data_IF_002332857790
#
_entry.id   IF_002332857790
#
_cell.length_a   1.000
_cell.length_b   1.000
_cell.length_c   1.000
_cell.angle_alpha   90.00
_cell.angle_beta   90.00
_cell.angle_gamma   90.00
#
_symmetry.space_group_name_H-M   'P 1'
#
loop_
_entity.id
_entity.type
_entity.pdbx_description
1 polymer ?
#
# COMPACT_ATOMS: atom_id res chain seq x y z
N UNK A 1 -46.98 -11.01 -56.13
CA UNK A 1 -47.03 -10.13 -55.04
C UNK A 1 -46.29 -10.34 -54.24
N UNK A 2 -45.22 -11.47 -54.69
CA UNK A 2 -44.26 -11.79 -53.45
C UNK A 2 -42.37 -11.98 -53.67
N UNK A 3 -42.40 -10.82 -54.56
CA UNK A 3 -40.45 -9.99 -54.53
C UNK A 3 -40.29 -8.64 -54.16
N UNK A 4 -41.27 -7.75 -53.54
CA UNK A 4 -41.12 -6.88 -53.11
C UNK A 4 -40.37 -6.84 -51.29
N UNK A 5 -41.49 -7.81 -50.53
CA UNK A 5 -41.01 -8.03 -49.52
C UNK A 5 -39.94 -8.76 -49.17
N UNK A 6 -39.20 -9.64 -49.63
CA UNK A 6 -37.96 -9.82 -49.60
C UNK A 6 -36.72 -9.30 -49.21
N UNK A 7 -36.95 -7.89 -50.74
CA UNK A 7 -35.76 -7.50 -50.28
C UNK A 7 -35.77 -6.03 -48.97
N UNK A 8 -37.18 -5.59 -48.93
CA UNK A 8 -37.64 -5.10 -47.19
C UNK A 8 -36.49 -5.88 -45.97
N UNK A 9 -36.56 -6.87 -45.60
CA UNK A 9 -36.19 -7.83 -44.88
C UNK A 9 -34.14 -7.72 -45.04
N UNK A 10 -33.83 -7.72 -46.20
CA UNK A 10 -32.48 -8.08 -46.46
C UNK A 10 -31.83 -6.50 -45.78
N UNK A 11 -32.40 -5.55 -46.66
CA UNK A 11 -32.33 -4.13 -45.72
C UNK A 11 -31.87 -3.72 -44.16
N UNK A 12 -32.86 -4.54 -43.13
CA UNK A 12 -33.39 -4.41 -42.24
C UNK A 12 -32.17 -4.97 -41.45
N UNK A 13 -31.98 -6.30 -41.74
CA UNK A 13 -30.96 -7.14 -40.96
C UNK A 13 -29.73 -6.57 -41.42
N UNK A 14 -28.83 -6.24 -42.44
CA UNK A 14 -28.19 -5.24 -42.48
C UNK A 14 -27.44 -4.06 -41.70
N UNK A 15 -28.81 -3.56 -41.18
CA UNK A 15 -28.47 -2.41 -40.58
C UNK A 15 -28.52 -2.59 -39.34
N UNK A 16 -28.68 -3.03 -39.08
CA UNK A 16 -28.87 -3.91 -37.34
C UNK A 16 -27.40 -4.72 -37.17
N UNK A 17 -27.12 -5.96 -37.94
CA UNK A 17 -25.41 -5.74 -38.32
C UNK A 17 -24.68 -4.93 -37.91
N UNK A 18 -24.68 -3.96 -38.82
CA UNK A 18 -23.89 -2.38 -38.92
C UNK A 18 -23.86 -1.60 -37.31
N UNK A 19 -25.10 -1.51 -37.19
CA UNK A 19 -25.24 -0.95 -35.56
C UNK A 19 -24.53 -1.63 -34.08
N UNK A 20 -24.80 -2.72 -34.33
CA UNK A 20 -24.04 -3.87 -33.36
C UNK A 20 -22.89 -3.92 -33.39
N UNK A 21 -21.86 -4.09 -35.10
CA UNK A 21 -20.35 -3.64 -35.13
C UNK A 21 -19.81 -2.35 -34.48
N UNK A 22 -20.55 -1.01 -34.68
CA UNK A 22 -20.12 0.13 -34.42
C UNK A 22 -20.25 0.28 -33.09
N UNK A 23 -21.29 0.07 -32.39
CA UNK A 23 -21.25 -0.01 -30.24
C UNK A 23 -20.59 -1.08 -29.86
N UNK A 24 -19.77 -1.93 -30.24
CA UNK A 24 -19.02 -2.96 -30.00
C UNK A 24 -18.06 -2.58 -29.85
N UNK A 25 -17.69 -1.48 -31.00
CA UNK A 25 -15.85 -1.00 -31.46
C UNK A 25 -16.05 0.28 -30.73
N UNK A 26 -17.03 0.92 -30.82
CA UNK A 26 -16.87 2.33 -29.56
C UNK A 26 -16.95 1.67 -28.01
N UNK A 27 -17.44 0.54 -27.57
CA UNK A 27 -17.18 0.40 -25.84
C UNK A 27 -15.67 -0.40 -26.38
N UNK A 28 -15.25 -0.77 -26.94
CA UNK A 28 -13.47 -1.07 -27.30
C UNK A 28 -13.02 -0.37 -27.07
N UNK A 29 -13.07 0.79 -27.52
CA UNK A 29 -11.79 1.74 -28.06
C UNK A 29 -12.36 3.10 -26.74
N UNK A 30 -13.42 3.22 -26.22
CA UNK A 30 -13.71 3.65 -24.82
C UNK A 30 -12.93 2.68 -23.99
N UNK A 31 -12.82 1.37 -23.73
CA UNK A 31 -12.08 0.88 -22.97
C UNK A 31 -10.48 0.58 -22.80
N UNK A 32 -9.74 0.92 -24.07
CA UNK A 32 -8.74 0.98 -24.69
C UNK A 32 -8.68 2.56 -24.23
N UNK A 33 -9.03 3.10 -24.40
CA UNK A 33 -9.00 4.78 -23.52
C UNK A 33 -8.97 5.01 -22.33
N UNK A 34 -9.53 4.17 -21.67
CA UNK A 34 -9.78 4.00 -19.75
C UNK A 34 -8.35 3.12 -19.14
N UNK A 35 -7.75 2.31 -20.18
CA UNK A 35 -6.64 1.43 -19.98
C UNK A 35 -5.25 2.30 -20.08
N UNK A 36 -5.48 3.58 -20.87
CA UNK A 36 -4.08 3.96 -21.34
C UNK A 36 -3.91 5.15 -20.64
N UNK A 37 -4.80 5.57 -19.46
CA UNK A 37 -5.03 6.56 -18.94
C UNK A 37 -4.55 6.67 -17.82
N UNK A 38 -4.17 5.29 -17.15
CA UNK A 38 -3.60 5.34 -15.84
C UNK A 38 -1.54 5.75 -16.21
N UNK A 39 -1.58 7.04 -16.48
CA UNK A 39 -0.09 7.61 -16.52
C UNK A 39 0.55 7.22 -15.52
N UNK A 40 1.86 7.78 -15.25
CA UNK A 40 2.80 7.60 -13.79
C UNK A 40 2.07 8.09 -12.67
N UNK A 41 1.15 9.11 -12.73
CA UNK A 41 1.01 10.03 -11.59
C UNK A 41 -0.29 9.27 -10.58
N UNK A 42 -0.78 8.34 -11.83
CA UNK A 42 -2.15 7.24 -11.16
C UNK A 42 -1.46 6.13 -10.08
N UNK A 43 -0.26 5.50 -10.82
CA UNK A 43 0.18 4.17 -10.31
C UNK A 43 1.38 5.29 -8.98
N UNK A 44 1.67 6.26 -8.82
CA UNK A 44 2.29 6.80 -7.63
C UNK A 44 1.32 7.01 -6.62
N UNK A 45 0.17 7.73 -7.04
CA UNK A 45 -0.99 7.93 -5.96
C UNK A 45 -1.43 6.23 -4.95
N UNK A 46 -1.50 5.14 -6.13
CA UNK A 46 -1.61 4.31 -5.82
C UNK A 46 -0.59 3.23 -4.64
N UNK A 47 0.44 3.47 -5.59
CA UNK A 47 1.86 3.28 -4.01
C UNK A 47 1.82 3.89 -2.91
N UNK A 48 1.36 5.17 -3.09
CA UNK A 48 1.24 5.54 -1.33
C UNK A 48 0.32 5.45 -0.64
N UNK A 49 -0.67 5.29 -1.60
CA UNK A 49 -1.85 4.82 -0.86
C UNK A 49 -1.82 3.18 0.03
N UNK A 50 -1.25 2.29 -0.58
CA UNK A 50 -0.80 1.09 -0.49
C UNK A 50 0.14 1.39 1.05
N UNK A 51 1.56 1.97 0.90
CA UNK A 51 2.74 2.16 1.92
C UNK A 51 1.49 3.15 2.94
N UNK A 52 0.92 3.92 2.96
CA UNK A 52 -0.46 4.13 4.19
C UNK A 52 -0.89 3.73 4.58
N UNK A 53 -1.45 2.15 3.92
CA UNK A 53 -1.89 0.97 4.22
C UNK A 53 -1.36 0.38 5.16
N UNK A 54 -0.35 0.17 5.00
CA UNK A 54 0.84 -0.67 5.36
C UNK A 54 1.27 -0.22 6.53
N UNK A 55 1.48 1.12 6.53
CA UNK A 55 2.02 1.68 8.08
C UNK A 55 0.74 1.24 9.13
N UNK A 56 -0.17 1.66 8.56
CA UNK A 56 -1.36 1.22 9.59
C UNK A 56 -1.12 0.16 10.04
N UNK A 57 -1.36 -0.66 8.95
CA UNK A 57 -1.50 -2.64 9.34
C UNK A 57 0.06 -2.72 10.51
N UNK A 58 1.20 -2.36 10.67
CA UNK A 58 2.45 -2.33 10.79
C UNK A 58 1.79 -2.20 12.71
N UNK A 59 1.26 -0.96 12.71
CA UNK A 59 1.00 -0.20 14.08
C UNK A 59 0.19 -1.17 14.85
N UNK A 60 -1.51 -1.63 14.04
CA UNK A 60 -1.86 -2.67 14.58
C UNK A 60 -1.25 -4.06 14.57
N UNK A 61 -0.19 -4.44 13.91
CA UNK A 61 0.05 -5.89 14.61
C UNK A 61 0.86 -5.61 15.63
N UNK A 62 1.62 -4.51 16.15
CA UNK A 62 2.50 -4.13 16.57
C UNK A 62 1.63 -3.91 18.36
N UNK A 63 0.80 -3.28 18.09
CA UNK A 63 -0.37 -3.32 19.79
C UNK A 63 -1.20 -4.86 19.70
N UNK A 64 -1.36 -5.73 18.77
CA UNK A 64 -1.64 -6.99 18.92
C UNK A 64 -0.69 -7.67 19.06
N UNK A 65 0.60 -7.90 19.14
CA UNK A 65 1.48 -8.69 18.85
C UNK A 65 1.42 -9.63 17.58
N UNK A 66 0.84 -9.12 17.18
CA UNK A 66 1.14 -9.67 15.70
C UNK A 66 2.11 -10.27 14.98
N UNK A 67 3.29 -11.34 15.22
CA UNK A 67 4.44 -11.73 14.67
C UNK A 67 3.89 -12.31 13.33
N UNK A 68 3.35 -13.05 12.92
CA UNK A 68 2.43 -13.35 12.11
C UNK A 68 2.89 -12.10 10.62
N UNK A 69 2.00 -11.21 11.22
CA UNK A 69 1.99 -10.41 9.79
C UNK A 69 2.72 -8.85 9.87
N UNK A 70 3.71 -8.92 11.00
CA UNK A 70 5.29 -8.10 11.49
C UNK A 70 6.08 -8.91 10.06
N UNK A 71 5.98 -10.01 10.71
CA UNK A 71 7.52 -10.89 9.80
C UNK A 71 6.75 -10.88 8.22
N UNK A 72 5.98 -10.77 7.78
CA UNK A 72 5.57 -10.85 6.37
C UNK A 72 5.59 -8.98 5.57
N UNK A 73 5.66 -8.22 6.48
CA UNK A 73 5.57 -7.19 6.05
C UNK A 73 7.18 -6.36 6.08
N UNK A 74 7.63 -6.78 6.84
CA UNK A 74 9.41 -6.42 7.11
C UNK A 74 9.83 -7.39 6.12
N UNK A 75 11.19 -6.66 5.51
CA UNK A 75 11.92 -7.80 4.47
C UNK A 75 13.30 -8.40 5.50
N UNK A 76 13.39 -10.11 4.79
CA UNK A 76 14.67 -10.63 5.70
C UNK A 76 15.84 -9.76 5.87
N UNK A 77 16.10 -9.04 5.29
CA UNK A 77 17.12 -8.16 5.92
C UNK A 77 17.03 -6.60 6.85
N UNK A 78 16.04 -6.61 7.39
CA UNK A 78 15.02 -5.42 7.53
C UNK A 78 16.34 -5.01 9.44
N UNK A 79 16.23 -3.93 9.60
CA UNK A 79 16.74 -3.27 10.58
C UNK A 79 16.08 -1.84 10.94
N UNK A 80 15.80 -2.01 12.19
CA UNK A 80 15.41 -1.17 12.68
C UNK A 80 16.84 -0.38 13.99
N UNK A 81 16.77 1.14 13.57
CA UNK A 81 17.72 2.13 14.41
C UNK A 81 17.07 2.65 15.29
N UNK A 82 17.03 2.34 16.46
CA UNK A 82 16.53 3.40 18.12
C UNK A 82 16.86 4.62 17.77
N UNK A 83 16.52 5.33 18.47
CA UNK A 83 17.06 6.51 19.03
C UNK A 83 18.18 6.82 20.10
N UNK A 84 18.50 5.88 20.70
CA UNK A 84 20.01 5.43 20.97
C UNK A 84 20.96 4.78 19.87
N UNK A 85 21.19 4.41 19.16
CA UNK A 85 21.83 4.13 17.68
C UNK A 85 22.16 2.52 17.40
N UNK A 86 20.96 1.68 19.20
CA UNK A 86 20.94 0.70 18.99
C UNK A 86 20.39 0.02 17.38
N UNK A 87 20.62 -0.83 16.85
CA UNK A 87 20.50 -1.85 15.90
C UNK A 87 19.62 -3.05 16.46
N UNK A 88 18.37 -3.08 15.38
CA UNK A 88 17.47 -4.38 15.93
C UNK A 88 17.62 -5.10 14.62
N UNK A 89 17.74 -6.19 14.28
CA UNK A 89 16.76 -6.81 12.99
C UNK A 89 15.75 -7.19 13.25
N UNK A 90 15.50 -7.70 11.98
CA UNK A 90 14.11 -8.18 11.70
C UNK A 90 13.86 -9.22 12.80
N UNK A 91 14.21 -10.19 12.93
CA UNK A 91 13.66 -10.99 14.22
C UNK A 91 14.17 -10.46 15.49
N UNK A 92 15.07 -9.87 15.65
CA UNK A 92 14.92 -9.27 17.25
C UNK A 92 13.76 -7.88 17.74
N UNK A 93 13.79 -7.41 16.26
CA UNK A 93 12.35 -7.03 16.72
C UNK A 93 11.53 -6.88 16.44
N UNK A 94 10.63 -8.18 16.03
CA UNK A 94 9.59 -9.07 16.27
C UNK A 94 9.74 -9.88 17.70
N UNK A 95 10.69 -10.01 18.11
CA UNK A 95 10.49 -11.16 19.19
C UNK A 95 10.45 -9.75 20.51
N UNK A 96 11.20 -9.07 20.05
CA UNK A 96 11.43 -7.84 21.17
C UNK A 96 9.86 -7.53 21.38
N UNK A 97 8.68 -7.16 20.11
CA UNK A 97 7.12 -7.08 20.23
C UNK A 97 6.20 -7.76 21.20
N UNK A 98 6.72 -9.27 20.89
CA UNK A 98 6.32 -10.33 20.91
C UNK A 98 6.45 -10.48 23.04
N UNK A 99 7.70 -10.67 23.07
CA UNK A 99 7.87 -10.66 24.43
C UNK A 99 7.58 -9.25 25.51
N UNK A 100 7.22 -8.54 25.26
CA UNK A 100 6.45 -7.39 25.00
C UNK A 100 7.88 -6.19 25.72
N UNK A 101 8.76 -6.52 25.33
CA UNK A 101 10.21 -5.93 25.66
C UNK A 101 9.95 -4.42 24.51
N UNK A 102 9.03 -4.55 23.55
CA UNK A 102 8.50 -3.38 22.91
C UNK A 102 7.36 -3.76 23.12
N UNK A 103 6.44 -2.31 24.11
CA UNK A 103 4.65 -2.79 24.57
C UNK A 103 4.19 -1.62 23.66
N UNK A 104 3.48 -1.71 22.84
CA UNK A 104 2.48 -0.83 22.07
C UNK A 104 1.30 -1.07 22.73
N UNK A 105 0.31 0.18 22.89
CA UNK A 105 -0.91 0.50 23.36
C UNK A 105 -1.93 0.88 22.57
N UNK A 106 -1.47 1.83 22.57
CA UNK A 106 -1.84 3.18 21.21
C UNK A 106 -0.94 3.25 20.10
N UNK A 107 -1.52 4.08 19.15
CA UNK A 107 -0.81 5.43 18.45
C UNK A 107 -1.67 6.36 17.89
N UNK A 108 -1.68 7.20 17.38
CA UNK A 108 -2.35 8.53 17.06
C UNK A 108 -0.99 9.28 15.78
N UNK A 109 -1.87 8.89 14.80
CA UNK A 109 -0.51 9.11 13.28
C UNK A 109 -1.05 10.53 12.95
N UNK A 110 -0.12 11.41 13.35
CA UNK A 110 0.02 12.90 13.17
C UNK A 110 -0.10 13.27 11.84
N UNK A 111 1.09 13.01 10.83
CA UNK A 111 1.54 13.43 9.74
C UNK A 111 2.22 12.31 8.98
N UNK A 112 2.08 11.63 8.40
CA UNK A 112 2.78 10.88 6.95
C UNK A 112 3.54 11.88 5.27
N UNK A 113 4.62 11.72 5.39
CA UNK A 113 5.34 11.89 4.07
C UNK A 113 5.90 11.23 3.25
N UNK A 114 5.49 10.47 2.26
CA UNK A 114 5.58 9.58 1.23
C UNK A 114 6.44 10.16 0.15
N UNK A 115 7.48 9.49 -0.32
CA UNK A 115 8.41 9.85 -1.68
C UNK A 115 7.97 8.07 -2.08
N UNK A 116 7.30 7.96 -3.54
CA UNK A 116 7.96 7.05 -4.25
C UNK A 116 8.84 7.43 -5.14
N UNK A 117 9.38 6.30 -6.05
CA UNK A 117 10.60 5.97 -6.93
C UNK A 117 10.55 4.53 -7.05
N UNK A 118 9.55 4.64 -8.43
CA UNK A 118 9.65 3.19 -8.92
C UNK A 118 9.57 2.52 -8.03
N UNK A 119 10.33 1.16 -7.66
CA UNK A 119 10.34 -0.29 -7.09
C UNK A 119 10.85 0.42 -5.42
N UNK A 120 11.23 1.25 -5.06
CA UNK A 120 11.97 2.22 -3.78
C UNK A 120 11.16 3.18 -3.26
N UNK A 121 10.31 3.25 -1.89
CA UNK A 121 10.01 4.44 -1.52
C UNK A 121 10.64 4.85 -0.16
N UNK A 122 10.06 6.02 0.55
CA UNK A 122 10.49 6.22 1.48
C UNK A 122 9.18 6.69 2.31
N UNK A 123 8.71 6.64 3.73
CA UNK A 123 7.84 7.00 4.45
C UNK A 123 8.65 7.67 5.67
N UNK A 124 7.98 8.87 6.10
CA UNK A 124 8.34 9.64 7.26
C UNK A 124 6.65 9.36 8.26
N UNK A 125 7.06 8.87 9.12
CA UNK A 125 6.01 8.96 9.73
C UNK A 125 6.14 9.34 11.58
N UNK A 126 4.90 10.33 11.79
CA UNK A 126 4.97 11.41 13.09
C UNK A 126 3.23 10.66 13.59
N UNK A 127 4.17 10.31 15.11
CA UNK A 127 2.63 9.51 15.74
C UNK A 127 2.77 9.99 16.86
N UNK A 128 1.72 9.55 17.77
CA UNK A 128 1.55 9.94 19.67
C UNK A 128 1.55 8.76 19.82
N UNK A 129 2.59 7.96 20.17
CA UNK A 129 2.29 6.73 20.48
C UNK A 129 2.47 6.10 22.22
N UNK A 130 1.50 5.56 22.64
CA UNK A 130 1.75 5.08 24.04
C UNK A 130 2.36 3.67 24.06
N UNK A 131 3.54 4.12 24.75
CA UNK A 131 4.06 2.51 24.84
C UNK A 131 5.19 2.19 26.16
N UNK A 132 5.68 1.13 26.44
CA UNK A 132 6.46 1.05 27.77
C UNK A 132 7.69 0.05 26.96
N UNK A 133 8.46 0.64 26.94
CA UNK A 133 9.90 0.51 26.16
C UNK A 133 11.00 0.20 26.82
N UNK A 134 11.62 -1.63 26.89
CA UNK A 134 12.71 -1.71 27.47
C UNK A 134 12.65 -2.18 29.21
N UNK A 135 11.52 -2.55 29.80
CA UNK A 135 10.96 -2.26 30.76
C UNK A 135 10.76 -1.38 31.66
N UNK A 136 10.28 0.02 31.03
CA UNK A 136 10.33 1.36 31.44
C UNK A 136 8.82 0.99 31.67
N UNK A 137 8.65 2.67 32.42
CA UNK A 137 6.71 2.67 32.66
C UNK A 137 6.14 2.78 31.08
N UNK A 138 4.83 2.54 31.22
CA UNK A 138 4.30 3.28 30.67
C UNK A 138 3.90 4.79 30.22
N UNK A 139 4.48 5.31 28.75
CA UNK A 139 4.51 6.72 28.49
C UNK A 139 3.99 7.47 27.02
N UNK A 140 4.08 8.29 26.62
CA UNK A 140 3.38 9.00 25.49
C UNK A 140 4.58 9.85 24.53
N UNK A 141 4.95 8.69 23.80
CA UNK A 141 6.05 9.34 22.93
C UNK A 141 5.62 9.67 21.67
N UNK A 142 6.02 11.41 21.33
CA UNK A 142 5.98 12.00 20.23
C UNK A 142 7.03 10.95 18.99
N UNK A 143 6.78 9.86 18.38
CA UNK A 143 8.05 9.34 17.76
C UNK A 143 7.61 9.64 16.28
N UNK A 144 9.06 10.22 15.97
CA UNK A 144 9.23 9.77 14.62
C UNK A 144 9.64 8.59 13.63
N UNK A 145 9.20 7.88 12.96
CA UNK A 145 9.98 6.71 11.86
C UNK A 145 10.15 7.34 10.64
N UNK A 146 11.14 7.38 10.15
CA UNK A 146 11.88 7.42 8.97
C UNK A 146 11.79 5.76 8.34
N UNK A 147 11.39 5.38 7.63
CA UNK A 147 11.30 4.05 6.64
C UNK A 147 12.19 4.48 5.15
N UNK A 148 12.64 3.27 4.64
CA UNK A 148 13.08 2.95 3.58
C UNK A 148 12.18 1.67 3.21
N UNK A 149 11.25 1.94 2.06
CA UNK A 149 10.72 0.53 1.59
C UNK A 149 10.74 -0.14 -0.24
N UNK A 150 10.91 -1.31 0.08
CA UNK A 150 11.26 -1.67 -1.45
C UNK A 150 9.69 -2.32 -2.19
N UNK A 151 9.67 -2.50 -3.05
CA UNK A 151 8.32 -3.18 -4.05
C UNK A 151 8.98 -4.58 -4.60
N UNK A 152 8.89 -5.57 -4.55
CA UNK A 152 8.96 -7.09 -4.66
C UNK A 152 7.73 -7.89 -5.27
N UNK A 153 7.55 -8.19 -6.47
CA UNK A 153 6.10 -8.84 -6.84
C UNK A 153 5.22 -8.36 -6.55
N UNK A 154 4.64 -6.90 -6.62
CA UNK A 154 4.08 -6.16 -6.48
C UNK A 154 3.66 -5.26 -5.06
N UNK A 155 4.39 -6.02 -4.46
CA UNK A 155 4.29 -5.65 -3.17
C UNK A 155 5.05 -4.77 -2.11
N UNK A 156 5.01 -4.14 -1.12
CA UNK A 156 5.70 -3.27 -0.20
C UNK A 156 5.89 -3.71 0.82
N UNK A 157 7.31 -3.54 1.07
CA UNK A 157 8.11 -3.93 2.20
C UNK A 157 8.90 -3.15 2.83
N UNK A 158 8.71 -3.04 4.31
CA UNK A 158 10.17 -2.39 5.40
C UNK A 158 11.16 -2.96 4.71
N UNK A 159 12.49 -2.06 4.33
CA UNK A 159 13.92 -2.66 4.67
C UNK A 159 14.48 -1.74 5.29
N UNK A 160 13.96 -0.78 6.02
CA UNK A 160 14.74 -0.38 7.18
C UNK A 160 14.07 0.84 7.58
N UNK A 161 14.03 0.94 9.49
CA UNK A 161 13.09 2.19 9.51
C UNK A 161 14.94 2.96 10.95
N UNK A 162 14.34 3.66 10.95
CA UNK A 162 14.61 4.66 11.86
C UNK A 162 13.87 5.69 13.06
N UNK A 163 14.49 5.62 14.13
CA UNK A 163 13.27 6.32 15.08
C UNK A 163 14.34 7.35 16.02
N UNK A 164 13.46 8.10 15.61
CA UNK A 164 13.46 9.91 16.74
C UNK A 164 12.29 10.43 17.12
N UNK A 165 12.73 11.51 18.15
CA UNK A 165 11.98 12.45 18.44
C UNK A 165 11.30 13.20 17.87
N UNK A 166 10.41 14.14 17.77
CA UNK A 166 9.84 15.51 16.72
C UNK A 166 8.96 16.14 17.83
#
# INVERSE_FOLDING_TARGET
MNRLITILFLGMTAIIMQAKTDNEQLTNEARAEGKLACTMPCKEKEDESQIEALYRVMYKAMMAKDTVTLNRIHADDFVLIHMTGMHQSKQEYIRAIAGGTLNYYSAEHEQMEIKVNGNHATLTGRSRVTAAVFGGRRHIWRLQLHFNLSKVEGRWYFTSARASTY
#
